data_IF_054753205917
#
_entry.id   IF_054753205917
#
_cell.length_a   1.000
_cell.length_b   1.000
_cell.length_c   1.000
_cell.angle_alpha   90.00
_cell.angle_beta   90.00
_cell.angle_gamma   90.00
#
_symmetry.space_group_name_H-M   'P 1'
#
loop_
_entity.id
_entity.type
_entity.pdbx_description
1 polymer ?
#
# COMPACT_ATOMS: atom_id res chain seq x y z
N UNK A 1 -1.60 15.09 -9.78
CA UNK A 1 -1.44 13.60 -11.23
C UNK A 1 -0.31 13.72 -11.40
N UNK A 2 0.52 12.59 -11.74
CA UNK A 2 1.42 12.49 -12.76
C UNK A 2 0.91 12.43 -14.40
N UNK A 3 1.95 13.58 -15.38
CA UNK A 3 1.12 13.25 -16.58
C UNK A 3 0.95 12.05 -17.22
N UNK A 4 0.01 11.78 -17.96
CA UNK A 4 -0.51 11.22 -18.54
C UNK A 4 0.94 10.30 -19.76
N UNK A 5 1.89 10.94 -20.00
CA UNK A 5 2.59 10.66 -20.71
C UNK A 5 4.04 9.97 -20.19
N UNK A 6 3.65 9.58 -18.78
CA UNK A 6 4.99 8.94 -17.92
C UNK A 6 4.89 7.59 -18.67
N UNK A 7 3.89 6.59 -18.57
CA UNK A 7 3.83 5.23 -19.15
C UNK A 7 4.97 5.15 -20.39
N UNK A 8 4.64 6.32 -21.25
CA UNK A 8 5.98 6.45 -22.59
C UNK A 8 7.55 6.15 -22.12
N UNK A 9 7.58 6.53 -20.92
CA UNK A 9 8.94 6.80 -20.51
C UNK A 9 9.69 5.26 -20.40
N UNK A 10 9.59 4.76 -21.43
CA UNK A 10 9.75 2.97 -21.49
C UNK A 10 11.73 2.73 -20.92
N UNK A 11 12.44 3.50 -21.00
CA UNK A 11 14.20 4.00 -20.04
C UNK A 11 13.83 4.22 -18.66
N UNK A 12 12.45 4.83 -17.81
CA UNK A 12 12.68 5.02 -16.93
C UNK A 12 13.12 4.24 -15.83
N UNK A 13 14.13 4.45 -14.73
CA UNK A 13 14.58 3.17 -13.96
C UNK A 13 14.21 3.83 -12.46
N UNK A 14 14.47 4.93 -12.88
CA UNK A 14 13.90 5.72 -10.92
C UNK A 14 13.08 6.82 -11.35
N UNK A 15 11.94 7.02 -10.16
CA UNK A 15 10.60 8.21 -10.19
C UNK A 15 10.56 8.45 -8.68
N UNK A 16 11.64 9.12 -8.30
CA UNK A 16 11.34 9.86 -6.89
C UNK A 16 10.26 10.79 -6.79
N UNK A 17 9.28 10.69 -5.67
CA UNK A 17 8.16 11.40 -6.13
C UNK A 17 7.10 11.28 -4.62
N UNK A 18 8.83 11.34 -3.58
CA UNK A 18 8.36 11.35 -2.01
C UNK A 18 7.29 12.25 -1.16
N UNK A 19 8.29 13.38 -1.87
CA UNK A 19 7.78 14.74 -1.36
C UNK A 19 6.32 15.55 -2.42
N UNK A 20 5.87 14.84 -3.29
CA UNK A 20 4.70 15.26 -3.66
C UNK A 20 3.38 14.93 -3.01
N UNK A 21 3.70 15.06 -1.95
CA UNK A 21 2.16 14.98 -1.34
C UNK A 21 0.86 15.42 -1.71
N UNK A 22 0.98 16.65 -2.83
CA UNK A 22 -0.48 16.73 -2.94
C UNK A 22 -1.00 15.27 -4.47
N UNK A 23 0.13 14.85 -4.89
CA UNK A 23 -0.46 13.74 -5.67
C UNK A 23 -1.43 12.61 -5.38
N UNK A 24 -2.88 12.65 -5.74
CA UNK A 24 -3.86 11.66 -5.91
C UNK A 24 -3.96 10.67 -6.64
N UNK A 25 -2.99 10.47 -7.71
CA UNK A 25 -3.20 9.12 -8.66
C UNK A 25 -1.66 9.07 -9.47
N UNK A 26 -1.50 7.70 -9.74
CA UNK A 26 -0.69 7.27 -10.85
C UNK A 26 -0.97 7.45 -11.98
N UNK A 27 -0.26 7.20 -13.20
CA UNK A 27 -0.51 7.18 -14.44
C UNK A 27 -0.97 6.02 -14.58
N UNK A 28 -2.56 5.63 -15.68
CA UNK A 28 -2.45 4.23 -15.83
C UNK A 28 -1.37 3.51 -16.69
N UNK A 29 -1.96 2.55 -16.46
CA UNK A 29 -0.38 1.22 -17.10
C UNK A 29 0.99 1.36 -16.63
N UNK A 30 1.44 2.02 -15.62
CA UNK A 30 2.80 2.51 -14.83
C UNK A 30 3.54 0.96 -14.99
N UNK A 31 2.81 -0.29 -14.65
CA UNK A 31 3.57 -1.63 -14.45
C UNK A 31 3.45 -1.74 -15.74
N UNK A 32 3.61 -0.97 -16.76
CA UNK A 32 4.35 -1.30 -18.34
C UNK A 32 5.91 -0.59 -18.54
N UNK A 33 6.20 -0.18 -17.53
CA UNK A 33 7.55 0.59 -17.80
C UNK A 33 8.50 -0.56 -16.60
N UNK A 34 8.63 -1.84 -17.48
CA UNK A 34 9.32 -2.60 -16.78
C UNK A 34 11.03 -2.41 -16.58
N UNK A 35 11.78 -1.18 -17.05
CA UNK A 35 12.80 -0.95 -16.62
C UNK A 35 12.94 0.13 -14.99
N UNK A 36 11.88 0.22 -14.47
CA UNK A 36 11.83 0.96 -13.11
C UNK A 36 11.99 -0.10 -12.20
N UNK A 37 13.34 0.02 -11.79
CA UNK A 37 13.44 -0.30 -10.39
C UNK A 37 13.47 0.36 -9.09
N UNK A 38 13.26 1.77 -8.83
CA UNK A 38 13.06 2.70 -7.96
C UNK A 38 11.33 3.16 -7.79
N UNK A 39 10.85 2.99 -7.51
CA UNK A 39 9.79 3.95 -7.27
C UNK A 39 9.54 4.17 -5.93
N UNK A 40 9.42 5.43 -5.53
CA UNK A 40 9.66 5.94 -3.88
C UNK A 40 7.78 6.00 -3.66
N UNK A 41 7.10 6.08 -4.20
CA UNK A 41 5.94 6.02 -3.77
C UNK A 41 4.94 5.71 -4.69
N UNK A 42 3.46 4.81 -4.34
CA UNK A 42 2.47 4.30 -5.71
C UNK A 42 1.64 4.93 -4.82
N UNK A 43 -0.09 5.57 -5.74
CA UNK A 43 -1.34 5.38 -5.39
C UNK A 43 -1.98 4.76 -5.77
N UNK A 44 -3.16 3.65 -5.16
CA UNK A 44 -3.69 2.86 -5.94
C UNK A 44 -4.72 3.75 -6.37
N UNK A 45 -5.58 3.38 -7.30
CA UNK A 45 -6.69 4.19 -7.97
C UNK A 45 -7.71 3.30 -7.97
N UNK A 46 -9.14 3.95 -8.68
CA UNK A 46 -9.63 2.96 -8.74
C UNK A 46 -10.31 2.55 -10.34
N UNK A 47 -9.63 3.42 -10.94
CA UNK A 47 -9.60 2.97 -12.25
C UNK A 47 -9.09 1.94 -12.97
N UNK A 48 -9.51 1.48 -13.56
CA UNK A 48 -8.50 0.08 -14.25
C UNK A 48 -7.14 0.41 -15.10
N UNK A 49 -6.25 0.16 -14.71
CA UNK A 49 -5.11 -0.04 -15.13
C UNK A 49 -4.40 1.12 -14.21
N UNK A 50 -4.90 1.47 -12.65
CA UNK A 50 -4.41 2.47 -11.85
C UNK A 50 -4.33 1.11 -10.62
N UNK A 51 -4.33 0.22 -10.44
CA UNK A 51 -4.76 -1.09 -9.23
C UNK A 51 -3.03 -1.08 -8.78
N UNK A 52 -3.44 -1.85 -7.34
CA UNK A 52 -2.50 -2.16 -7.01
C UNK A 52 -0.94 -3.26 -7.77
N UNK A 53 -2.15 -3.95 -8.88
CA UNK A 53 -1.86 -5.16 -9.67
C UNK A 53 -0.76 -4.69 -10.47
N UNK A 54 -0.58 -3.05 -10.78
CA UNK A 54 0.16 -2.79 -11.54
C UNK A 54 1.93 -2.84 -11.04
N UNK A 55 1.88 -3.19 -9.37
CA UNK A 55 3.22 -3.59 -8.92
C UNK A 55 3.33 -4.89 -9.30
N UNK A 56 2.68 -5.73 -10.03
CA UNK A 56 3.18 -6.84 -10.29
C UNK A 56 4.48 -7.61 -11.33
N UNK A 57 4.80 -7.04 -12.43
CA UNK A 57 5.74 -6.84 -13.00
C UNK A 57 7.18 -6.06 -12.65
N UNK A 58 7.09 -5.04 -11.84
CA UNK A 58 7.89 -3.98 -11.41
C UNK A 58 9.32 -4.68 -10.39
N UNK A 59 10.39 -5.21 -10.39
CA UNK A 59 11.73 -4.88 -9.34
C UNK A 59 11.63 -4.29 -9.13
N UNK A 60 10.92 -3.57 -7.98
CA UNK A 60 11.47 -2.35 -6.95
C UNK A 60 12.35 -2.91 -5.90
N UNK A 61 13.06 -1.96 -5.97
CA UNK A 61 13.96 -2.37 -5.39
C UNK A 61 14.10 -1.17 -4.15
N UNK A 62 14.62 -0.90 -3.41
CA UNK A 62 14.88 -0.07 -1.65
C UNK A 62 13.60 0.20 -1.08
N UNK A 63 12.90 1.55 -1.36
CA UNK A 63 12.20 2.08 -0.55
C UNK A 63 10.90 2.20 -1.03
N UNK A 64 9.41 1.83 -0.60
CA UNK A 64 8.27 1.73 -1.47
C UNK A 64 7.16 2.42 -0.33
N UNK A 65 6.10 3.41 -0.82
CA UNK A 65 4.92 4.25 -0.27
C UNK A 65 4.31 3.72 -0.61
N UNK A 66 3.21 2.65 -0.47
CA UNK A 66 1.99 2.87 -1.02
C UNK A 66 0.94 3.78 -0.21
N UNK A 67 0.16 3.92 -0.59
CA UNK A 67 -1.22 4.62 -0.74
C UNK A 67 -2.51 4.94 -1.23
N UNK A 68 -3.33 4.59 -0.79
CA UNK A 68 -4.81 4.69 -0.64
C UNK A 68 -5.24 3.34 -0.79
N UNK A 69 -4.88 2.24 0.13
CA UNK A 69 -5.22 0.77 0.03
C UNK A 69 -6.76 0.46 0.30
N UNK A 70 -7.34 1.78 1.02
CA UNK A 70 -8.63 1.73 0.62
C UNK A 70 -9.49 1.11 -0.46
N UNK A 71 -9.05 1.65 -1.63
CA UNK A 71 -8.87 1.19 -2.99
C UNK A 71 -9.21 -0.16 -3.09
N UNK A 72 -7.90 -0.77 -3.07
CA UNK A 72 -8.00 -1.77 -3.28
C UNK A 72 -9.39 -3.00 -3.02
N UNK A 73 -9.53 -3.64 -4.34
CA UNK A 73 -11.09 -4.21 -4.23
C UNK A 73 -11.19 -5.88 -3.89
N UNK A 74 -9.76 -6.23 -3.74
CA UNK A 74 -10.19 -7.80 -3.33
C UNK A 74 -8.61 -8.29 -2.48
N UNK A 75 -8.25 -9.07 -1.94
CA UNK A 75 -7.02 -10.03 -1.38
C UNK A 75 -6.15 -10.54 -2.67
N UNK A 76 -7.30 -10.56 -3.55
CA UNK A 76 -6.38 -11.54 -4.84
C UNK A 76 -5.45 -10.06 -6.02
N UNK A 77 -6.53 -8.67 -6.13
CA UNK A 77 -5.42 -7.47 -6.44
C UNK A 77 -4.67 -7.48 -5.48
N UNK A 78 -4.44 -7.18 -4.32
CA UNK A 78 -3.37 -7.44 -3.32
C UNK A 78 -2.26 -8.16 -3.94
N UNK A 79 -2.57 -9.34 -3.74
CA UNK A 79 -1.20 -10.56 -3.57
C UNK A 79 -0.73 -10.30 -5.69
N UNK A 80 -1.97 -9.81 -5.82
CA UNK A 80 -1.05 -9.55 -7.59
C UNK A 80 -0.16 -8.58 -7.63
N UNK A 81 0.38 -7.89 -6.12
CA UNK A 81 0.88 -6.69 -6.03
C UNK A 81 2.67 -7.40 -5.88
N UNK A 82 2.50 -8.43 -5.77
CA UNK A 82 3.93 -9.74 -5.69
C UNK A 82 4.36 -8.74 -4.66
N UNK A 83 4.26 -8.78 -3.52
CA UNK A 83 5.83 -7.84 -2.91
C UNK A 83 6.48 -9.27 -2.11
N UNK A 84 6.51 -10.36 -2.03
CA UNK A 84 6.83 -11.27 -1.95
C UNK A 84 8.33 -12.04 -2.86
N UNK A 85 7.81 -11.32 -4.19
CA UNK A 85 9.07 -11.42 -4.98
C UNK A 85 10.00 -10.17 -5.37
N UNK A 86 9.73 -8.91 -4.69
CA UNK A 86 10.28 -8.29 -5.14
C UNK A 86 11.89 -8.10 -3.45
N UNK A 87 12.63 -9.19 -3.80
CA UNK A 87 13.88 -9.27 -3.14
C UNK A 87 14.78 -7.99 -2.89
N UNK A 88 14.22 -7.27 -3.51
CA UNK A 88 15.46 -6.18 -3.29
C UNK A 88 15.01 -4.81 -2.68
N UNK A 89 13.65 -4.83 -2.45
CA UNK A 89 12.62 -4.08 -1.32
C UNK A 89 13.36 -4.14 -0.08
N UNK A 90 13.30 -3.54 0.89
CA UNK A 90 14.40 -3.08 1.83
C UNK A 90 13.33 -2.18 2.65
N UNK A 91 12.52 -1.36 2.33
CA UNK A 91 11.18 -0.18 3.41
C UNK A 91 10.08 -0.48 2.38
N UNK A 92 9.17 -0.78 3.46
CA UNK A 92 7.89 -0.50 2.76
C UNK A 92 7.13 0.02 3.88
N UNK A 93 6.14 0.46 3.12
CA UNK A 93 5.84 1.68 3.77
C UNK A 93 3.93 1.52 3.29
N UNK A 94 2.91 0.96 3.79
CA UNK A 94 1.78 0.95 3.72
C UNK A 94 0.55 1.83 4.48
N UNK A 95 -0.32 2.26 3.32
CA UNK A 95 -1.29 3.87 3.79
C UNK A 95 -2.46 3.42 3.33
N UNK A 96 -3.70 2.88 4.23
CA UNK A 96 -4.61 2.86 3.80
C UNK A 96 -5.35 4.30 3.32
N UNK A 97 -5.22 5.62 3.84
CA UNK A 97 -5.78 6.65 3.00
C UNK A 97 -4.76 7.06 1.94
N UNK A 98 -5.34 8.19 0.87
CA UNK A 98 -4.34 9.01 0.26
C UNK A 98 -3.73 10.18 0.80
N UNK A 99 -4.96 11.01 1.99
CA UNK A 99 -4.70 12.10 2.35
C UNK A 99 -5.63 12.04 3.59
N UNK A 100 -4.75 13.07 4.72
CA UNK A 100 -5.55 12.80 5.60
C UNK A 100 -7.43 13.14 5.91
N UNK A 101 -7.72 13.73 5.04
CA UNK A 101 -9.11 14.40 5.13
C UNK A 101 -9.84 13.55 4.30
N UNK A 102 -9.82 12.10 4.06
CA UNK A 102 -10.25 11.35 3.59
C UNK A 102 -11.40 10.36 4.29
N UNK A 103 -12.24 10.24 4.24
CA UNK A 103 -13.40 9.47 5.32
C UNK A 103 -13.35 8.33 4.15
N UNK A 104 -12.65 6.85 4.24
CA UNK A 104 -12.96 6.13 3.69
C UNK A 104 -13.13 4.59 4.32
N UNK A 105 -14.56 4.22 3.82
CA UNK A 105 -14.78 2.99 4.57
C UNK A 105 -13.89 2.11 4.41
N UNK A 106 -13.59 1.81 5.90
CA UNK A 106 -12.52 0.77 5.88
C UNK A 106 -13.10 -1.00 5.86
N UNK A 107 -13.10 -0.99 4.91
CA UNK A 107 -13.55 -2.86 4.70
C UNK A 107 -12.67 -3.59 4.38
N UNK A 108 -12.59 -4.83 4.65
CA UNK A 108 -11.63 -5.83 4.23
C UNK A 108 -9.79 -4.83 4.54
N UNK A 109 -9.40 -4.23 5.42
CA UNK A 109 -8.40 -3.84 5.60
C UNK A 109 -7.35 -5.22 6.34
N UNK A 110 -7.87 -6.32 7.89
CA UNK A 110 -7.16 -7.52 7.13
C UNK A 110 -6.82 -8.34 6.23
N UNK A 111 -7.62 -8.45 5.47
CA UNK A 111 -7.22 -9.50 4.29
C UNK A 111 -6.39 -9.20 3.33
N UNK A 112 -6.67 -7.40 2.77
CA UNK A 112 -6.16 -7.02 2.05
C UNK A 112 -4.46 -6.75 2.67
N UNK A 113 -3.97 -6.71 4.23
CA UNK A 113 -3.11 -6.83 5.06
C UNK A 113 -2.63 -7.54 4.74
N UNK A 114 -2.78 -9.25 4.72
CA UNK A 114 -3.06 -10.56 4.71
C UNK A 114 -2.26 -11.04 3.61
N UNK A 115 -2.76 -10.18 2.35
CA UNK A 115 -1.90 -10.48 1.24
C UNK A 115 -1.20 -9.38 0.42
N UNK A 116 -0.30 -8.68 1.21
CA UNK A 116 0.60 -7.73 0.62
C UNK A 116 1.62 -8.41 1.98
N UNK A 117 1.90 -9.76 1.37
CA UNK A 117 3.20 -9.76 2.06
C UNK A 117 4.50 -9.34 1.36
N UNK A 118 5.57 -9.08 2.34
CA UNK A 118 7.14 -8.66 1.72
C UNK A 118 7.95 -9.94 1.56
N UNK A 119 8.79 -9.20 1.10
CA UNK A 119 9.77 -10.35 0.97
C UNK A 119 10.62 -10.44 2.46
N UNK A 120 10.67 -11.51 2.75
CA UNK A 120 12.30 -11.77 4.25
C UNK A 120 13.42 -10.78 4.62
N UNK A 121 13.45 -10.09 3.17
CA UNK A 121 14.74 -8.95 3.06
C UNK A 121 13.92 -7.51 3.93
N UNK A 122 12.94 -7.91 3.82
CA UNK A 122 12.45 -5.99 4.33
C UNK A 122 13.28 -6.09 5.68
N UNK A 123 13.98 -4.79 5.99
CA UNK A 123 14.25 -3.97 7.15
C UNK A 123 13.42 -3.48 7.54
N UNK A 124 12.66 -3.07 7.14
CA UNK A 124 11.89 -1.54 7.74
C UNK A 124 10.00 -1.84 7.07
N UNK A 125 9.29 -1.57 7.87
CA UNK A 125 7.81 -1.74 8.07
C UNK A 125 7.09 -0.53 8.44
N UNK A 126 6.14 0.06 7.75
CA UNK A 126 5.77 1.38 8.39
C UNK A 126 3.88 0.96 7.72
N UNK A 127 2.84 1.12 8.61
CA UNK A 127 1.63 0.58 8.82
C UNK A 127 1.09 1.88 9.30
N UNK A 128 0.38 2.26 8.55
CA UNK A 128 -0.68 4.02 8.56
C UNK A 128 -1.96 3.54 8.35
N UNK A 129 -2.78 4.24 8.90
CA UNK A 129 -4.67 4.14 8.96
C UNK A 129 -5.14 2.94 8.93
N UNK A 130 -4.60 1.76 9.15
CA UNK A 130 -5.05 0.54 9.11
C UNK A 130 -6.35 0.50 10.77
N UNK A 131 -7.33 0.20 9.93
CA UNK A 131 -8.24 -0.50 10.86
C UNK A 131 -8.77 -1.95 11.27
N UNK A 132 -7.76 -2.85 10.88
CA UNK A 132 -7.87 -3.84 10.95
C UNK A 132 -7.53 -4.07 12.63
N UNK A 133 -8.28 -5.51 13.31
CA UNK A 133 -8.44 -5.62 14.76
C UNK A 133 -7.02 -7.00 14.94
N UNK A 134 -7.14 -7.45 13.43
CA UNK A 134 -5.70 -8.30 13.54
C UNK A 134 -4.86 -8.27 13.08
N UNK A 135 -3.17 -8.52 13.39
CA UNK A 135 -2.13 -8.41 12.42
C UNK A 135 -1.38 -10.04 11.68
N UNK A 136 -1.69 -9.62 10.31
CA UNK A 136 -1.61 -11.47 9.69
C UNK A 136 -0.15 -11.68 10.22
N UNK A 137 -0.19 -13.01 10.28
CA UNK A 137 0.95 -14.53 10.00
C UNK A 137 2.07 -13.77 9.71
N UNK A 138 2.03 -13.48 8.67
CA UNK A 138 3.88 -13.03 8.09
C UNK A 138 4.38 -11.81 8.93
N UNK A 139 3.76 -11.03 9.94
CA UNK A 139 4.28 -10.20 10.29
C UNK A 139 5.16 -10.60 11.87
N UNK A 140 4.97 -12.27 11.98
CA UNK A 140 5.94 -12.80 13.02
C UNK A 140 7.23 -12.77 12.47
N UNK A 141 7.82 -13.01 13.94
CA UNK A 141 9.68 -12.60 13.15
C UNK A 141 10.30 -13.82 12.49
N UNK A 142 9.31 -15.15 12.43
CA UNK A 142 9.32 -16.50 11.42
C UNK A 142 9.22 -16.17 10.05
N UNK A 143 8.79 -15.23 9.44
CA UNK A 143 8.41 -14.73 8.42
C UNK A 143 9.16 -13.65 8.01
N UNK A 144 9.93 -12.82 8.31
CA UNK A 144 10.49 -11.58 8.56
C UNK A 144 11.70 -11.59 9.07
N UNK A 145 12.94 -12.23 8.89
CA UNK A 145 13.92 -12.38 10.29
C UNK A 145 14.67 -11.26 10.04
N UNK A 146 14.61 -10.39 8.69
CA UNK A 146 15.65 -9.17 8.67
C UNK A 146 14.72 -7.75 8.98
N UNK A 147 13.14 -8.18 9.42
CA UNK A 147 12.73 -6.78 9.98
C UNK A 147 13.19 -6.10 11.30
N UNK A 148 13.25 -4.96 11.58
CA UNK A 148 14.75 -4.24 12.30
C UNK A 148 13.57 -2.87 12.69
N UNK A 149 12.71 -2.46 12.00
CA UNK A 149 12.04 -1.36 12.12
C UNK A 149 10.67 -1.80 12.46
N UNK A 150 10.04 -1.60 12.90
CA UNK A 150 8.09 -1.68 12.60
C UNK A 150 7.76 -0.26 13.25
N UNK A 151 6.53 0.54 12.43
CA UNK A 151 6.32 2.10 12.48
C UNK A 151 4.85 1.44 12.59
N UNK A 152 4.11 2.00 13.47
CA UNK A 152 2.39 2.09 13.37
C UNK A 152 2.07 3.74 13.68
N UNK A 153 1.00 3.49 12.71
CA UNK A 153 0.34 5.39 12.92
C UNK A 153 -0.97 5.67 12.60
N UNK A 154 -1.70 6.04 13.53
CA UNK A 154 -3.33 6.58 13.56
C UNK A 154 -3.72 4.63 12.60
N UNK A 155 -3.54 3.92 13.51
CA UNK A 155 -4.61 2.58 13.43
C UNK A 155 -5.02 2.42 14.69
N UNK A 156 -6.36 3.35 14.85
CA UNK A 156 -7.49 3.16 15.38
C UNK A 156 -8.56 2.01 15.39
N UNK A 157 -8.56 0.97 16.60
CA UNK A 157 -9.39 0.50 16.67
C UNK A 157 -11.29 1.38 16.81
N UNK A 158 -12.09 1.09 16.23
CA UNK A 158 -13.16 1.21 15.77
C UNK A 158 -14.01 1.43 16.83
N UNK A 159 -13.85 2.75 18.46
CA UNK A 159 -14.75 2.48 19.09
C UNK A 159 -16.15 2.19 18.55
N UNK A 160 -16.59 1.39 19.58
CA UNK A 160 -18.09 0.67 19.10
C UNK A 160 -19.03 2.57 19.59
N UNK A 161 -19.69 2.34 18.58
CA UNK A 161 -20.21 3.84 18.98
C UNK A 161 -21.43 3.25 19.42
N UNK A 162 -21.53 3.64 20.96
CA UNK A 162 -22.80 3.28 22.34
C UNK A 162 -23.76 3.74 21.80
N UNK A 163 -24.33 3.93 20.88
CA UNK A 163 -25.60 4.53 20.68
C UNK A 163 -26.63 3.82 22.09
N UNK A 164 -26.85 4.36 23.06
CA UNK A 164 -27.16 4.65 24.33
C UNK A 164 -27.80 5.87 24.29
N UNK A 165 -29.64 5.27 24.24
CA UNK A 165 -30.72 6.17 24.73
C UNK A 165 -31.96 6.70 23.26
N UNK A 166 -32.42 6.30 23.52
CA UNK A 166 -33.80 6.84 24.57
C UNK A 166 -35.08 5.27 23.94
N UNK A 167 -35.14 4.34 24.49
CA UNK A 167 -36.82 4.32 25.11
C UNK A 167 -36.71 4.86 26.19
N UNK A 168 -38.66 5.38 25.92
CA UNK A 168 -39.03 6.69 26.18
C UNK A 168 -40.47 6.53 25.95
N UNK A 169 -41.62 6.02 26.88
CA UNK A 169 -42.09 5.23 28.04
C UNK A 169 -42.95 4.58 27.04
#
# INVERSE_FOLDING_TARGET
>A
MLPKGTKNLKNLRYLDIRDCHALTSMPVALGQLSFLCKLSMFIVGKEEGCGIDELKELALEGELSIKGLHNVKSSMEAKNANLIKKHKLRSLSLSWRINRNENSPHQNDEEILSALQPHSNLKKLCIIDYQGLTLPYWMMDLLLPNLVEISLGNCERPSATTSREIALP
#
